data_IF_126624862598
#
_entry.id   IF_126624862598
#
_cell.length_a   1.000
_cell.length_b   1.000
_cell.length_c   1.000
_cell.angle_alpha   90.00
_cell.angle_beta   90.00
_cell.angle_gamma   90.00
#
_symmetry.space_group_name_H-M   'P 1'
#
loop_
_entity.id
_entity.type
_entity.pdbx_description
1 polymer ?
#
# COMPACT_ATOMS: atom_id res chain seq x y z
N UNK A 1 0.58 -13.59 -4.17
CA UNK A 1 1.11 -12.95 -2.78
C UNK A 1 2.37 -12.67 -2.80
N UNK A 2 3.39 -13.40 -1.59
CA UNK A 2 4.84 -12.98 -1.67
C UNK A 2 5.13 -11.62 -0.52
N UNK A 3 3.87 -11.25 -0.02
CA UNK A 3 3.59 -10.48 1.47
C UNK A 3 3.39 -11.14 2.40
N UNK A 4 4.54 -10.67 3.55
CA UNK A 4 4.18 -10.69 4.78
C UNK A 4 3.07 -10.23 5.22
N UNK A 5 1.86 -10.97 6.01
CA UNK A 5 0.85 -10.18 6.33
C UNK A 5 0.09 -11.15 7.72
N UNK A 6 -1.04 -10.68 8.24
CA UNK A 6 -1.44 -11.20 9.53
C UNK A 6 -2.91 -11.29 8.89
N UNK A 7 -3.41 -12.49 8.40
CA UNK A 7 -4.37 -12.72 7.85
C UNK A 7 -4.77 -11.66 6.46
N UNK A 8 -4.20 -11.60 5.67
CA UNK A 8 -3.73 -10.63 4.52
C UNK A 8 -4.94 -9.35 4.87
N UNK A 9 -4.96 -9.01 6.24
CA UNK A 9 -6.15 -7.64 5.82
C UNK A 9 -5.08 -6.63 6.20
N UNK A 10 -3.94 -6.45 6.67
CA UNK A 10 -2.94 -5.09 7.37
C UNK A 10 -1.81 -5.30 6.85
N UNK A 11 -1.47 -4.78 5.92
CA UNK A 11 0.03 -4.48 5.40
C UNK A 11 0.87 -4.19 5.40
N UNK A 12 0.72 -3.25 6.67
CA UNK A 12 1.43 -2.75 7.70
C UNK A 12 2.55 -3.69 8.61
N UNK A 13 1.65 -5.07 8.47
CA UNK A 13 2.26 -6.27 8.83
C UNK A 13 3.73 -6.47 7.45
N UNK A 14 3.80 -6.45 6.48
CA UNK A 14 4.55 -6.68 5.48
C UNK A 14 5.41 -5.61 5.73
N UNK A 15 5.34 -4.50 6.18
CA UNK A 15 6.67 -3.31 6.49
C UNK A 15 7.57 -3.91 7.18
N UNK A 16 7.20 -4.15 8.39
CA UNK A 16 7.91 -4.58 9.13
C UNK A 16 8.92 -6.26 8.82
N UNK A 17 8.12 -6.71 8.01
CA UNK A 17 8.88 -8.01 7.44
C UNK A 17 10.03 -7.51 6.30
N UNK A 18 9.75 -6.43 5.61
CA UNK A 18 10.28 -5.91 4.59
C UNK A 18 11.48 -5.12 5.26
N UNK A 19 11.18 -4.42 6.34
CA UNK A 19 12.77 -4.02 7.05
C UNK A 19 13.67 -5.05 7.09
N UNK A 20 13.70 -6.34 7.55
CA UNK A 20 14.09 -7.13 7.59
C UNK A 20 14.70 -7.62 6.02
N UNK A 21 13.96 -8.10 5.53
CA UNK A 21 14.24 -8.65 3.99
C UNK A 21 15.01 -7.92 3.25
N UNK A 22 14.72 -6.42 3.06
CA UNK A 22 15.27 -5.57 2.21
C UNK A 22 16.59 -5.07 2.69
N UNK A 23 17.04 -5.05 3.79
CA UNK A 23 18.37 -5.03 4.31
C UNK A 23 19.30 -6.01 4.13
N UNK A 24 18.72 -7.45 4.22
CA UNK A 24 19.00 -8.70 3.72
C UNK A 24 19.79 -8.76 2.30
N UNK A 25 18.99 -8.50 1.86
CA UNK A 25 18.80 -8.47 -0.25
C UNK A 25 20.14 -7.37 -0.56
N UNK A 26 20.09 -6.01 0.38
CA UNK A 26 20.87 -4.90 0.27
C UNK A 26 22.50 -5.64 0.99
N UNK A 27 22.70 -6.11 1.94
CA UNK A 27 24.11 -6.39 2.79
C UNK A 27 25.10 -7.53 1.91
N UNK A 28 23.76 -8.21 1.24
CA UNK A 28 24.46 -9.88 0.97
C UNK A 28 24.35 -9.70 -0.67
N UNK A 29 23.65 -8.19 -1.24
CA UNK A 29 23.90 -8.42 -2.71
C UNK A 29 25.35 -8.10 -3.35
N UNK A 30 26.05 -8.84 -4.32
CA UNK A 30 27.04 -9.00 -4.96
C UNK A 30 28.30 -10.08 -4.06
N UNK A 31 27.69 -11.02 -2.85
CA UNK A 31 28.29 -11.44 -2.33
C UNK A 31 27.84 -13.37 -2.32
N UNK A 32 28.81 -14.14 -1.95
CA UNK A 32 28.08 -15.64 -2.02
C UNK A 32 27.12 -16.11 -1.11
N UNK A 33 26.68 -14.68 -0.28
CA UNK A 33 25.66 -14.98 0.81
C UNK A 33 24.53 -14.33 -0.08
N UNK A 34 24.37 -13.80 -1.29
CA UNK A 34 23.18 -13.22 -2.00
C UNK A 34 22.08 -14.45 -1.97
N UNK A 35 20.41 -13.38 -1.96
CA UNK A 35 19.75 -13.82 -1.58
C UNK A 35 19.26 -14.55 -3.30
N UNK A 36 18.36 -15.76 -3.31
CA UNK A 36 18.25 -16.14 -4.69
C UNK A 36 17.22 -15.31 -5.36
N UNK A 37 17.31 -15.36 -6.96
CA UNK A 37 17.26 -14.14 -7.95
C UNK A 37 15.31 -14.17 -7.43
N UNK A 38 15.17 -15.47 -7.51
CA UNK A 38 13.30 -15.66 -7.15
C UNK A 38 12.91 -14.66 -5.46
N UNK A 39 13.79 -15.16 -4.99
CA UNK A 39 13.71 -13.58 -3.61
C UNK A 39 13.68 -13.02 -3.82
N UNK A 40 14.84 -12.13 -4.22
CA UNK A 40 14.60 -10.50 -4.70
C UNK A 40 13.89 -10.33 -5.53
N UNK A 41 13.43 -11.15 -6.51
CA UNK A 41 12.05 -10.18 -7.59
C UNK A 41 10.70 -10.92 -6.48
N UNK A 42 10.33 -11.23 -5.52
CA UNK A 42 9.39 -11.88 -4.88
C UNK A 42 9.40 -10.33 -3.69
N UNK A 43 10.60 -9.75 -3.13
CA UNK A 43 10.52 -8.99 -2.55
C UNK A 43 10.08 -7.12 -3.25
N UNK A 44 10.73 -7.19 -4.55
CA UNK A 44 10.50 -6.09 -5.49
C UNK A 44 9.56 -6.36 -5.71
N UNK A 45 8.16 -7.12 -6.21
CA UNK A 45 7.47 -7.10 -6.60
C UNK A 45 6.13 -7.03 -5.45
N UNK A 46 6.31 -6.92 -4.18
CA UNK A 46 5.39 -6.85 -2.79
C UNK A 46 5.56 -5.40 -3.08
N UNK A 47 7.18 -4.67 -3.21
CA UNK A 47 7.44 -3.04 -2.98
C UNK A 47 6.41 -2.35 -4.30
N UNK A 48 6.29 -3.15 -5.43
CA UNK A 48 5.74 -2.38 -6.72
C UNK A 48 4.31 -2.38 -6.14
N UNK A 49 3.88 -3.89 -5.98
CA UNK A 49 2.13 -3.48 -5.45
C UNK A 49 1.83 -2.53 -4.29
N UNK A 50 2.56 -2.50 -3.42
CA UNK A 50 2.39 -1.65 -1.89
C UNK A 50 2.56 -0.11 -3.26
N UNK A 51 3.49 -0.19 -3.88
CA UNK A 51 3.72 1.72 -4.55
C UNK A 51 2.46 1.84 -5.08
N UNK A 52 1.75 1.00 -5.83
CA UNK A 52 0.81 0.86 -6.88
C UNK A 52 -0.98 1.43 -6.03
N UNK A 53 -0.98 0.43 -4.43
CA UNK A 53 -2.08 0.63 -4.10
C UNK A 53 -2.02 1.67 -3.06
N UNK A 54 -0.97 2.35 -2.48
CA UNK A 54 -0.68 3.50 -1.39
C UNK A 54 -1.03 4.82 -2.19
N UNK A 55 -1.69 5.51 -1.65
CA UNK A 55 -1.64 7.12 -2.26
C UNK A 55 -0.52 7.47 -1.55
N UNK A 56 0.49 7.47 -2.31
CA UNK A 56 2.19 7.52 -2.47
C UNK A 56 2.76 7.28 -1.23
N UNK A 57 2.45 7.31 0.05
CA UNK A 57 2.53 6.70 1.35
C UNK A 57 1.98 5.82 2.32
N UNK A 58 0.73 6.88 1.88
CA UNK A 58 -0.44 6.35 2.90
C UNK A 58 -1.12 4.94 2.04
N UNK A 59 -1.71 4.21 3.06
CA UNK A 59 -2.34 3.02 3.26
C UNK A 59 -3.82 3.44 2.34
N UNK A 60 -4.75 2.83 2.02
CA UNK A 60 -6.35 3.18 1.87
C UNK A 60 -6.66 3.03 3.22
N UNK A 61 -7.86 3.57 3.90
CA UNK A 61 -8.58 3.48 4.79
C UNK A 61 -8.92 1.68 5.14
N UNK A 62 -9.09 0.92 4.00
CA UNK A 62 -9.78 -0.04 3.84
C UNK A 62 -9.09 -1.01 4.05
N UNK A 63 -7.67 -0.82 4.15
CA UNK A 63 -6.54 -1.27 4.47
C UNK A 63 -5.65 -1.34 5.44
N UNK A 64 -5.83 -0.14 5.98
CA UNK A 64 -4.96 0.06 7.49
C UNK A 64 -5.59 -1.04 8.74
N UNK A 65 -6.02 -1.82 8.62
CA UNK A 65 -6.61 -2.27 9.95
C UNK A 65 -7.07 -1.67 10.84
N UNK A 66 -6.61 -2.14 12.00
CA UNK A 66 -7.14 -1.62 13.47
C UNK A 66 -6.55 0.11 13.00
N UNK A 67 -5.50 0.77 12.30
CA UNK A 67 -5.20 2.01 12.17
C UNK A 67 -6.03 2.87 10.96
N UNK A 68 -6.73 3.08 11.00
CA UNK A 68 -7.70 3.73 9.98
C UNK A 68 -7.03 5.49 9.98
N UNK A 69 -6.69 5.98 11.52
CA UNK A 69 -5.74 7.49 11.53
C UNK A 69 -4.36 7.30 10.51
N UNK A 70 -3.92 6.22 9.56
CA UNK A 70 -3.20 6.56 8.65
C UNK A 70 -1.62 6.22 9.44
N UNK A 71 -1.48 5.31 10.21
CA UNK A 71 -0.29 5.09 11.05
C UNK A 71 0.92 4.09 10.05
N UNK A 72 -0.13 2.90 9.35
CA UNK A 72 0.56 2.55 8.26
C UNK A 72 0.94 2.94 6.96
N UNK A 73 2.30 3.15 6.81
CA UNK A 73 2.73 3.82 5.79
C UNK A 73 3.71 2.84 4.95
N UNK A 74 4.19 3.53 3.90
CA UNK A 74 5.34 3.05 2.91
C UNK A 74 6.87 3.62 3.56
N UNK A 75 7.70 2.62 4.21
CA UNK A 75 9.05 2.94 4.23
C UNK A 75 9.75 3.35 2.84
N UNK A 76 10.32 4.36 2.23
CA UNK A 76 10.83 5.01 1.09
C UNK A 76 12.23 4.46 0.99
N UNK A 77 13.15 3.89 2.47
CA UNK A 77 14.13 3.38 2.64
C UNK A 77 13.99 1.83 2.20
N UNK A 78 12.93 1.12 2.33
CA UNK A 78 13.19 -0.04 1.91
C UNK A 78 13.22 -0.08 0.20
N UNK A 79 12.96 0.89 -0.59
CA UNK A 79 12.59 1.00 -2.19
C UNK A 79 14.08 1.41 -2.89
N UNK A 80 14.92 2.23 -1.75
CA UNK A 80 16.21 2.31 -1.64
C UNK A 80 17.40 1.58 -1.03
N UNK A 81 17.37 0.93 -0.81
CA UNK A 81 18.01 -0.16 -0.14
C UNK A 81 17.92 -1.58 -1.69
N UNK A 82 16.83 -1.40 -2.40
CA UNK A 82 16.78 -2.58 -2.78
C UNK A 82 17.26 -1.90 -4.71
N UNK A 83 16.97 -0.12 -5.18
CA UNK A 83 17.19 0.22 -5.68
C UNK A 83 19.13 -0.25 -5.72
N UNK A 84 19.76 0.19 -4.93
CA UNK A 84 21.09 -0.01 -5.03
C UNK A 84 21.79 -1.54 -4.53
N UNK A 85 20.82 -2.07 -4.18
CA UNK A 85 21.44 -3.68 -4.29
C UNK A 85 21.38 -3.94 -5.81
N UNK A 86 20.98 -3.53 -6.73
CA UNK A 86 20.94 -3.94 -8.42
C UNK A 86 19.71 -4.88 -8.86
N UNK A 87 19.52 -5.58 -9.69
CA UNK A 87 18.46 -6.16 -10.25
C UNK A 87 18.45 -7.21 -9.73
N UNK A 88 17.52 -7.94 -9.79
CA UNK A 88 17.06 -9.69 -9.19
C UNK A 88 17.89 -10.48 -9.70
N UNK A 89 18.44 -10.29 -11.21
CA UNK A 89 19.31 -11.16 -12.17
C UNK A 89 20.65 -11.14 -12.21
N UNK A 90 21.07 -9.84 -11.16
CA UNK A 90 22.28 -9.98 -11.19
C UNK A 90 23.03 -8.44 -12.13
N UNK A 91 22.61 -8.43 -13.09
CA UNK A 91 22.86 -7.83 -14.20
C UNK A 91 23.50 -6.56 -14.16
N UNK A 92 22.85 -5.57 -13.67
CA UNK A 92 23.10 -4.35 -13.18
C UNK A 92 22.93 -4.01 -11.79
N UNK A 93 23.41 -2.60 -11.77
CA UNK A 93 24.26 -2.26 -9.92
C UNK A 93 23.19 -1.48 -10.01
N UNK A 94 22.33 -1.16 -10.52
CA UNK A 94 21.26 -0.61 -9.81
C UNK A 94 19.90 -0.72 -10.35
N UNK A 95 18.51 -0.98 -9.46
CA UNK A 95 17.47 -0.93 -10.07
C UNK A 95 16.73 -0.10 -10.96
N UNK A 96 16.85 -0.13 -12.21
CA UNK A 96 15.74 1.19 -12.38
C UNK A 96 14.52 1.73 -11.55
N UNK A 97 13.69 0.48 -11.78
CA UNK A 97 12.40 0.77 -11.57
C UNK A 97 12.27 1.17 -10.02
N UNK A 98 13.14 0.14 -9.10
CA UNK A 98 13.10 1.13 -7.41
C UNK A 98 13.51 1.90 -7.12
N UNK A 99 14.68 2.23 -7.69
CA UNK A 99 15.23 4.13 -7.75
C UNK A 99 14.28 4.77 -7.61
N UNK A 100 13.20 4.85 -9.21
CA UNK A 100 12.33 5.56 -10.02
C UNK A 100 11.03 6.13 -8.76
N UNK A 101 10.80 4.85 -7.87
CA UNK A 101 9.33 4.42 -7.10
C UNK A 101 10.24 5.47 -5.78
N UNK A 102 11.06 4.99 -5.52
CA UNK A 102 11.72 5.65 -4.19
C UNK A 102 11.96 6.88 -4.30
N UNK A 103 12.66 7.87 -5.27
CA UNK A 103 12.52 8.95 -5.50
C UNK A 103 11.09 10.10 -6.14
N UNK A 104 10.29 8.75 -6.19
CA UNK A 104 8.91 9.45 -6.07
C UNK A 104 8.41 9.41 -4.78
N UNK A 105 8.28 8.71 -4.39
CA UNK A 105 7.90 8.33 -2.48
C UNK A 105 8.54 9.59 -2.10
N UNK A 106 9.98 9.98 -2.16
CA UNK A 106 10.44 10.66 -1.23
C UNK A 106 10.74 12.45 -1.52
N UNK A 107 10.05 12.40 -3.21
CA UNK A 107 9.12 13.83 -3.91
C UNK A 107 8.68 14.67 -3.08
N UNK A 108 8.77 16.69 -2.88
CA UNK A 108 7.56 16.96 -2.28
C UNK A 108 6.42 16.97 -3.08
N UNK A 109 6.98 16.71 -4.76
CA UNK A 109 6.02 17.48 -5.35
C UNK A 109 5.73 15.95 -6.52
N UNK A 110 4.95 15.79 -7.34
CA UNK A 110 5.20 14.74 -8.54
C UNK A 110 5.42 15.86 -9.76
N UNK A 111 5.09 16.78 -9.54
CA UNK A 111 5.47 17.96 -10.97
C UNK A 111 6.83 18.14 -11.05
N UNK A 112 7.38 18.78 -10.18
CA UNK A 112 8.81 19.03 -9.87
C UNK A 112 9.52 18.15 -10.06
N UNK A 113 9.22 16.49 -9.74
CA UNK A 113 10.53 15.60 -10.31
C UNK A 113 11.22 15.17 -11.94
N UNK A 114 10.16 15.77 -12.44
CA UNK A 114 10.27 15.69 -14.26
C UNK A 114 11.24 16.67 -14.45
N UNK A 115 11.61 17.87 -13.78
CA UNK A 115 12.02 19.26 -14.36
C UNK A 115 13.63 19.99 -13.83
N UNK A 116 14.01 19.21 -12.61
CA UNK A 116 15.40 19.74 -11.64
C UNK A 116 16.27 18.49 -11.97
N UNK A 117 17.34 18.45 -12.23
CA UNK A 117 18.50 17.93 -12.14
C UNK A 117 19.25 18.13 -10.86
N UNK A 118 18.90 19.05 -9.98
CA UNK A 118 19.67 19.33 -8.59
C UNK A 118 18.66 18.85 -7.59
N UNK A 119 17.16 18.47 -7.79
CA UNK A 119 16.15 17.93 -6.71
C UNK A 119 17.15 16.69 -5.85
N UNK A 120 17.26 17.32 -4.83
CA UNK A 120 17.38 16.55 -3.85
C UNK A 120 16.45 16.00 -2.56
N UNK A 121 16.12 14.70 -2.53
CA UNK A 121 15.17 14.20 -1.64
C UNK A 121 14.84 14.85 0.06
N UNK A 122 14.04 14.76 0.40
CA UNK A 122 14.37 15.34 1.82
C UNK A 122 14.09 13.45 2.19
N UNK A 123 14.99 13.52 2.77
CA UNK A 123 14.99 12.48 3.85
C UNK A 123 15.74 12.38 5.13
N UNK A 124 15.20 11.57 6.03
CA UNK A 124 15.61 11.28 7.32
C UNK A 124 16.57 11.05 7.66
N UNK A 125 17.60 10.36 7.42
CA UNK A 125 18.63 9.93 7.55
C UNK A 125 19.96 10.07 6.77
N UNK A 126 20.95 9.85 7.43
CA UNK A 126 22.42 10.23 6.62
C UNK A 126 22.72 8.56 5.80
N UNK A 127 21.99 7.66 6.17
CA UNK A 127 22.38 6.64 5.44
C UNK A 127 21.34 6.82 3.72
N UNK A 128 20.33 7.24 3.73
CA UNK A 128 19.46 7.70 2.67
C UNK A 128 19.63 8.47 2.05
N UNK A 129 20.15 9.58 2.71
CA UNK A 129 20.70 10.53 2.36
C UNK A 129 21.75 10.25 1.12
N UNK A 130 22.62 9.77 1.36
CA UNK A 130 24.23 9.09 0.89
C UNK A 130 23.29 7.95 -0.72
N UNK A 131 22.06 7.26 -0.42
CA UNK A 131 21.48 6.62 -1.60
C UNK A 131 21.07 7.30 -2.29
N UNK A 132 20.11 8.43 -2.31
CA UNK A 132 19.62 9.17 -2.57
C UNK A 132 20.53 9.99 -3.75
N UNK A 133 21.34 10.74 -3.13
CA UNK A 133 22.67 11.34 -3.45
C UNK A 133 22.97 10.14 -5.36
N UNK A 134 23.70 9.39 -4.45
CA UNK A 134 23.94 8.66 -5.05
C UNK A 134 22.98 8.39 -6.23
N UNK A 135 21.76 7.73 -6.98
CA UNK A 135 20.84 7.41 -7.14
C UNK A 135 20.78 8.78 -8.45
N UNK A 136 20.78 10.06 -7.87
CA UNK A 136 20.46 11.10 -9.13
C UNK A 136 21.44 11.64 -9.48
N UNK A 137 22.85 11.37 -9.20
CA UNK A 137 23.87 11.55 -9.26
C UNK A 137 24.61 10.69 -10.51
N UNK A 138 23.62 9.29 -10.60
CA UNK A 138 23.73 8.17 -11.48
C UNK A 138 22.77 8.34 -12.72
N UNK A 139 21.69 9.59 -12.65
CA UNK A 139 20.91 10.17 -13.57
C UNK A 139 19.56 10.01 -13.11
N UNK A 140 19.25 9.05 -12.36
CA UNK A 140 18.02 8.20 -12.13
C UNK A 140 16.94 9.61 -11.88
N UNK A 141 16.07 9.37 -12.29
CA UNK A 141 14.73 10.44 -11.71
C UNK A 141 13.34 9.37 -11.49
N UNK A 142 12.15 10.69 -10.26
CA UNK A 142 11.09 10.18 -10.13
C UNK A 142 10.50 9.35 -11.42
N UNK A 143 9.43 8.71 -11.10
CA UNK A 143 8.13 7.97 -12.10
C UNK A 143 7.65 8.75 -11.95
N UNK A 144 6.59 9.07 -12.86
CA UNK A 144 5.31 9.74 -12.54
C UNK A 144 4.32 9.21 -11.62
N UNK A 145 2.88 9.04 -11.49
CA UNK A 145 2.10 8.60 -10.59
C UNK A 145 2.06 7.73 -11.19
N UNK A 146 1.84 5.72 -10.73
CA UNK A 146 1.56 4.72 -11.59
C UNK A 146 0.11 5.02 -12.11
N UNK A 147 -0.11 4.47 -13.43
CA UNK A 147 -1.61 4.42 -13.65
C UNK A 147 -1.87 2.87 -14.22
N UNK A 148 -3.22 2.63 -14.40
CA UNK A 148 -3.87 1.39 -14.66
C UNK A 148 -4.32 0.67 -13.92
N UNK A 149 -4.62 -0.53 -13.37
CA UNK A 149 -5.39 -1.51 -12.44
C UNK A 149 -4.83 -2.60 -12.12
N UNK A 150 -4.92 -2.48 -10.59
CA UNK A 150 -3.91 -3.68 -9.65
C UNK A 150 -5.01 -4.88 -9.03
N UNK A 151 -5.22 -5.84 -9.84
CA UNK A 151 -6.40 -6.82 -9.35
C UNK A 151 -5.73 -8.24 -7.93
N UNK A 152 -5.88 -7.92 -7.07
CA UNK A 152 -5.16 -8.60 -5.74
C UNK A 152 -6.22 -9.73 -4.80
N UNK A 153 -6.55 -10.66 -6.14
CA UNK A 153 -7.90 -11.15 -5.42
C UNK A 153 -7.78 -11.65 -4.44
N UNK A 154 -6.61 -12.54 -4.15
CA UNK A 154 -6.17 -13.13 -2.28
C UNK A 154 -6.45 -12.19 -1.43
N UNK A 155 -6.09 -11.01 -1.97
CA UNK A 155 -6.57 -9.72 -1.08
C UNK A 155 -7.75 -9.36 -1.08
N UNK A 156 -8.80 -9.45 -2.06
CA UNK A 156 -9.73 -8.84 -2.01
C UNK A 156 -9.89 -7.43 -2.54
N UNK A 157 -8.98 -6.92 -3.43
CA UNK A 157 -8.74 -5.17 -3.38
C UNK A 157 -8.47 -5.31 -4.71
N UNK A 158 -8.77 -4.28 -5.50
CA UNK A 158 -9.26 -3.98 -6.73
C UNK A 158 -8.66 -2.07 -6.62
N UNK A 159 -7.80 -1.97 -7.07
CA UNK A 159 -7.43 -0.50 -7.51
C UNK A 159 -6.88 -0.17 -8.84
N UNK A 160 -7.65 1.18 -8.85
CA UNK A 160 -7.76 1.69 -10.55
C UNK A 160 -6.80 2.99 -10.18
N UNK A 161 -5.96 3.43 -10.99
CA UNK A 161 -5.25 4.96 -11.29
C UNK A 161 -5.01 5.60 -12.35
N UNK A 162 -5.81 6.87 -12.35
CA UNK A 162 -5.69 7.45 -13.29
C UNK A 162 -5.42 9.27 -13.00
N UNK A 163 -4.22 9.43 -13.46
CA UNK A 163 -4.07 11.02 -13.58
C UNK A 163 -3.57 11.17 -11.89
N UNK A 164 -3.92 11.99 -10.89
CA UNK A 164 -3.78 12.53 -9.73
C UNK A 164 -4.49 11.41 -9.01
N UNK A 165 -5.48 10.90 -9.42
CA UNK A 165 -6.53 9.59 -8.28
C UNK A 165 -6.42 8.75 -8.79
N UNK A 166 -6.95 7.55 -7.16
CA UNK A 166 -7.12 6.42 -7.51
C UNK A 166 -8.02 6.05 -6.99
N UNK A 167 -8.90 4.90 -7.39
CA UNK A 167 -10.02 4.41 -6.65
C UNK A 167 -9.57 2.73 -5.62
N UNK A 168 -10.12 2.46 -4.92
CA UNK A 168 -9.41 1.52 -4.15
C UNK A 168 -10.79 0.81 -3.56
N UNK A 169 -10.96 -0.57 -4.20
CA UNK A 169 -12.70 -1.11 -4.06
C UNK A 169 -11.60 -2.36 -2.99
N UNK A 170 -12.41 -2.52 -2.13
CA UNK A 170 -12.06 -3.42 -0.48
C UNK A 170 -13.32 -4.43 -0.53
N UNK A 171 -12.91 -5.65 -0.31
CA UNK A 171 -13.89 -6.66 -0.04
C UNK A 171 -13.04 -7.57 0.71
N UNK A 172 -13.84 -8.71 1.54
CA UNK A 172 -13.39 -9.89 2.75
C UNK A 172 -13.61 -11.07 2.19
N UNK A 173 -13.54 -12.11 2.51
CA UNK A 173 -13.82 -13.35 2.04
C UNK A 173 -14.27 -14.45 4.03
N UNK A 174 -14.06 -15.15 3.60
CA UNK A 174 -13.60 -16.35 4.54
C UNK A 174 -12.44 -16.45 4.70
N UNK A 175 -11.62 -16.36 3.91
CA UNK A 175 -10.30 -16.57 3.98
C UNK A 175 -9.50 -15.56 4.30
N UNK A 176 -9.81 -14.57 4.43
CA UNK A 176 -9.62 -12.91 4.54
C UNK A 176 -10.35 -12.08 5.60
N UNK A 177 -9.92 -11.86 6.25
CA UNK A 177 -10.35 -10.80 7.68
C UNK A 177 -10.93 -9.61 7.04
N UNK A 178 -12.22 -9.29 7.31
CA UNK A 178 -12.51 -7.88 7.01
C UNK A 178 -12.22 -7.02 8.00
N UNK A 179 -11.98 -7.06 9.24
CA UNK A 179 -11.27 -6.06 9.88
C UNK A 179 -10.46 -6.29 11.02
N UNK A 180 -9.46 -5.72 11.15
CA UNK A 180 -8.99 -6.49 12.53
C UNK A 180 -9.25 -5.24 14.10
N UNK A 181 -9.48 -5.26 14.66
CA UNK A 181 -10.09 -4.88 16.35
C UNK A 181 -9.14 -5.27 17.24
N UNK A 182 -8.27 -3.91 17.91
CA UNK A 182 -7.53 -4.46 19.00
C UNK A 182 -8.06 -2.97 20.20
N UNK A 183 -7.99 -3.35 21.60
CA UNK A 183 -8.49 -2.59 22.41
C UNK A 183 -7.15 -1.47 22.77
N UNK A 184 -7.84 -0.64 22.44
CA UNK A 184 -6.91 1.26 22.72
C UNK A 184 -6.51 1.99 21.31
N UNK A 185 -7.11 1.22 20.61
CA UNK A 185 -7.25 1.33 18.88
C UNK A 185 -8.31 1.47 18.24
N UNK A 186 -8.78 1.44 17.01
CA UNK A 186 -10.48 1.80 16.58
C UNK A 186 -10.93 0.16 16.67
N UNK A 187 -11.80 0.87 16.98
CA UNK A 187 -12.86 -0.47 17.63
C UNK A 187 -14.17 -0.93 16.45
N UNK A 188 -14.30 0.27 15.51
CA UNK A 188 -15.50 0.65 14.90
C UNK A 188 -15.31 0.04 13.42
N UNK A 189 -14.58 -0.02 12.98
CA UNK A 189 -13.67 -0.69 11.72
C UNK A 189 -14.22 -1.66 10.67
N UNK A 190 -15.51 -1.90 11.25
CA UNK A 190 -15.92 -3.65 11.26
C UNK A 190 -16.37 -3.44 9.90
N UNK A 191 -17.02 -2.26 8.79
CA UNK A 191 -17.40 -2.83 7.78
C UNK A 191 -16.74 -1.59 6.70
N UNK A 192 -15.20 -1.65 7.07
CA UNK A 192 -14.54 -1.28 6.05
C UNK A 192 -13.69 -2.32 4.93
N UNK A 193 -14.18 -3.47 4.55
CA UNK A 193 -13.74 -4.19 3.70
C UNK A 193 -15.17 -4.63 3.63
N UNK A 194 -16.73 -4.23 3.54
CA UNK A 194 -17.60 -4.83 3.31
C UNK A 194 -18.13 -4.46 1.89
N UNK A 195 -17.27 -4.32 0.14
CA UNK A 195 -17.52 -3.82 -0.71
C UNK A 195 -16.85 -2.04 -0.48
N UNK A 196 -16.41 -2.04 0.27
CA UNK A 196 -15.75 -0.41 0.30
C UNK A 196 -15.10 0.07 -0.63
N UNK A 197 -15.57 1.33 -1.34
CA UNK A 197 -15.03 2.23 -2.51
C UNK A 197 -14.14 3.44 -1.69
N UNK A 198 -13.29 3.23 -1.69
CA UNK A 198 -12.69 5.17 -1.30
C UNK A 198 -12.27 5.43 -2.94
N UNK A 199 -12.07 6.62 -2.71
CA UNK A 199 -11.78 7.38 -3.91
C UNK A 199 -10.18 8.67 -3.49
N UNK A 200 -9.34 8.44 -3.29
CA UNK A 200 -8.32 9.14 -3.06
C UNK A 200 -7.83 10.03 -4.54
N UNK A 201 -7.88 11.57 -4.03
CA UNK A 201 -7.38 12.25 -4.97
C UNK A 201 -5.96 12.93 -4.19
N UNK A 202 -5.34 13.28 -5.44
CA UNK A 202 -3.67 14.55 -5.21
C UNK A 202 -3.94 15.53 -5.57
N UNK A 203 -3.98 16.51 -4.66
CA UNK A 203 -4.86 18.25 -5.43
C UNK A 203 -3.37 18.61 -5.71
N UNK A 204 -2.67 18.81 -6.86
CA UNK A 204 -1.28 19.82 -7.29
C UNK A 204 -0.61 20.46 -5.97
N UNK A 205 0.63 19.85 -5.74
CA UNK A 205 1.60 20.23 -4.17
C UNK A 205 0.73 20.36 -2.84
N UNK A 206 -0.03 18.71 -2.98
CA UNK A 206 -0.36 18.77 -1.90
C UNK A 206 -0.29 17.24 -2.02
N UNK A 207 0.27 16.40 -0.24
CA UNK A 207 0.47 15.32 -0.28
C UNK A 207 -0.88 14.96 0.17
N UNK A 208 -1.34 13.94 -0.08
CA UNK A 208 -3.04 12.85 0.10
C UNK A 208 -2.49 12.26 1.07
N UNK A 209 -2.99 12.96 1.93
CA UNK A 209 -3.25 12.50 3.36
C UNK A 209 -4.72 11.90 4.05
N UNK A 210 -5.03 10.99 4.83
CA UNK A 210 -6.05 10.61 5.33
C UNK A 210 -7.15 11.64 5.15
N UNK A 211 -6.51 12.84 5.78
CA UNK A 211 -7.20 13.86 6.00
C UNK A 211 -7.92 14.72 4.70
N UNK A 212 -6.38 14.48 3.92
CA UNK A 212 -7.10 15.34 2.35
C UNK A 212 -7.41 14.46 1.05
N UNK A 213 -7.78 12.79 1.71
CA UNK A 213 -9.08 12.37 1.32
C UNK A 213 -10.03 12.31 1.57
N UNK A 214 -10.25 13.12 2.38
CA UNK A 214 -12.22 13.53 3.33
C UNK A 214 -12.11 12.42 4.19
N UNK A 215 -11.69 11.63 4.94
CA UNK A 215 -11.70 10.93 5.84
C UNK A 215 -10.73 11.47 7.18
N UNK A 216 -11.74 12.15 8.42
CA UNK A 216 -11.46 12.77 10.11
C UNK A 216 -11.66 11.44 10.89
N UNK A 217 -11.42 10.96 11.46
CA UNK A 217 -11.91 9.79 12.66
C UNK A 217 -12.77 11.16 13.51
N UNK A 218 -12.81 11.66 13.96
CA UNK A 218 -13.56 13.01 14.40
C UNK A 218 -14.88 12.94 13.57
N UNK A 219 -15.99 12.18 13.75
CA UNK A 219 -17.14 12.37 13.06
C UNK A 219 -17.97 12.00 11.92
N UNK A 220 -16.40 10.54 11.50
CA UNK A 220 -16.63 9.71 10.65
C UNK A 220 -17.57 9.03 11.09
N UNK A 221 -18.56 8.67 10.42
CA UNK A 221 -19.58 7.30 10.11
C UNK A 221 -19.18 6.12 10.04
N UNK A 222 -19.13 5.23 10.86
CA UNK A 222 -18.57 3.94 11.22
C UNK A 222 -19.47 2.92 10.59
N UNK A 223 -21.04 3.62 10.17
CA UNK A 223 -22.10 2.91 9.89
C UNK A 223 -21.77 2.73 8.10
N UNK A 224 -21.53 4.38 7.54
CA UNK A 224 -21.90 4.71 6.16
C UNK A 224 -20.67 4.86 5.61
N UNK A 225 -19.76 3.72 5.64
CA UNK A 225 -19.03 3.52 4.08
C UNK A 225 -19.47 3.60 2.88
N UNK A 226 -18.45 4.45 1.96
CA UNK A 226 -18.50 4.26 0.88
C UNK A 226 -18.98 3.29 0.10
N UNK A 227 -19.99 3.18 -1.04
CA UNK A 227 -19.61 1.47 -1.31
C UNK A 227 -20.11 0.16 -0.90
N UNK A 228 -20.71 0.43 0.67
CA UNK A 228 -20.70 -0.45 1.23
C UNK A 228 -22.38 -0.31 1.66
N UNK A 229 -23.30 -2.03 1.48
CA UNK A 229 -24.58 -2.16 2.42
C UNK A 229 -24.16 -2.65 3.56
N UNK A 230 -24.47 -1.89 4.54
CA UNK A 230 -24.81 -2.47 5.86
C UNK A 230 -26.01 -2.12 6.56
N UNK A 231 -25.84 -2.77 7.59
CA UNK A 231 -27.33 -2.39 8.91
C UNK A 231 -26.55 -1.37 9.37
N UNK A 232 -27.40 -0.26 9.57
CA UNK A 232 -27.00 0.63 10.63
C UNK A 232 -26.84 0.12 11.99
N UNK A 233 -25.85 -0.41 12.80
CA UNK A 233 -26.06 -0.25 14.01
C UNK A 233 -26.33 0.90 14.73
N UNK A 234 -26.31 1.06 16.33
CA UNK A 234 -26.21 1.84 17.62
C UNK A 234 -24.73 1.88 18.05
N UNK A 235 -23.66 2.73 17.78
CA UNK A 235 -22.01 2.81 18.63
C UNK A 235 -22.17 1.71 19.25
N UNK A 236 -22.48 1.10 19.86
CA UNK A 236 -22.63 0.34 21.28
C UNK A 236 -22.38 -1.22 20.72
N UNK A 237 -23.40 -1.33 19.92
CA UNK A 237 -23.36 -2.94 19.12
C UNK A 237 -22.14 -2.50 17.71
N UNK A 238 -22.34 -1.79 17.12
CA UNK A 238 -20.80 -1.38 16.22
C UNK A 238 -19.44 -2.03 16.81
N UNK A 239 -19.58 -1.42 18.02
CA UNK A 239 -18.04 -1.22 18.57
C UNK A 239 -17.66 -2.49 18.66
N UNK A 240 -16.98 -3.01 18.65
CA UNK A 240 -15.84 -4.46 18.92
C UNK A 240 -15.45 -4.51 20.37
N UNK A 241 -15.74 -5.77 20.97
CA UNK A 241 -15.00 -5.75 22.39
C UNK A 241 -13.81 -6.06 22.53
N UNK A 242 -12.91 -6.63 21.75
CA UNK A 242 -11.57 -7.12 21.96
C UNK A 242 -11.10 -7.09 20.38
N UNK A 243 -10.49 -7.88 20.22
CA UNK A 243 -9.49 -8.40 19.37
C UNK A 243 -10.62 -9.22 18.42
N UNK A 244 -11.28 -8.28 17.21
CA UNK A 244 -12.41 -9.06 16.85
C UNK A 244 -12.24 -9.07 15.50
N UNK A 245 -12.86 -10.08 14.65
CA UNK A 245 -12.36 -10.46 13.05
C UNK A 245 -12.91 -11.07 12.89
N UNK A 246 -13.95 -9.92 11.55
CA UNK A 246 -14.58 -9.95 11.29
C UNK A 246 -14.65 -11.41 10.06
N UNK A 247 -14.88 -12.49 9.54
CA UNK A 247 -14.64 -13.25 8.53
C UNK A 247 -16.07 -13.64 8.37
N UNK A 248 -15.89 -13.91 6.81
CA UNK A 248 -17.24 -14.06 6.33
C UNK A 248 -17.47 -15.64 5.88
N UNK A 249 -18.72 -16.01 6.59
CA UNK A 249 -18.73 -17.87 6.28
C UNK A 249 -19.81 -17.90 5.38
N UNK A 250 -19.58 -18.14 4.30
CA UNK A 250 -20.53 -18.15 3.40
C UNK A 250 -19.87 -18.62 1.65
N UNK A 251 -20.50 -18.13 0.84
CA UNK A 251 -20.00 -18.52 -0.73
C UNK A 251 -18.29 -17.28 -0.85
N UNK A 252 -17.67 -18.06 -1.67
CA UNK A 252 -16.32 -17.05 -1.85
C UNK A 252 -16.84 -16.00 -2.56
N UNK A 253 -15.58 -15.10 -2.25
CA UNK A 253 -16.40 -14.52 -2.92
C UNK A 253 -15.40 -14.16 -4.17
N UNK A 254 -15.71 -13.35 -5.38
CA UNK A 254 -14.43 -13.25 -6.37
C UNK A 254 -13.87 -11.73 -6.93
N UNK A 255 -12.83 -11.40 -6.65
CA UNK A 255 -12.07 -9.91 -7.53
C UNK A 255 -11.64 -10.41 -8.60
N UNK A 256 -12.16 -9.63 -9.63
CA UNK A 256 -11.61 -9.81 -11.12
C UNK A 256 -11.14 -8.50 -11.44
N UNK A 257 -9.94 -8.32 -12.38
CA UNK A 257 -10.10 -6.83 -12.70
C UNK A 257 -9.18 -7.00 -14.26
N UNK A 258 -9.46 -6.31 -14.66
CA UNK A 258 -9.03 -6.40 -16.45
C UNK A 258 -7.95 -5.02 -16.72
N UNK A 259 -7.18 -4.71 -16.99
CA UNK A 259 -6.51 -4.09 -17.26
C UNK A 259 -6.83 -3.51 -18.20
N UNK A 260 -7.01 -4.00 -19.66
CA UNK A 260 -7.33 -2.67 -20.58
C UNK A 260 -9.06 -2.36 -20.46
N UNK A 261 -9.81 -2.82 -19.46
CA UNK A 261 -11.06 -1.98 -19.20
C UNK A 261 -11.20 -1.24 -17.69
N UNK A 262 -9.61 -1.30 -17.06
CA UNK A 262 -9.59 -0.60 -16.36
C UNK A 262 -10.61 -1.18 -15.29
N UNK A 263 -11.21 -1.84 -14.83
CA UNK A 263 -12.60 -2.81 -13.97
C UNK A 263 -12.06 -3.74 -13.34
N UNK A 264 -13.00 -3.48 -12.41
CA UNK A 264 -12.89 -5.17 -11.33
C UNK A 264 -14.28 -5.45 -11.42
N UNK A 265 -14.41 -7.00 -10.69
CA UNK A 265 -15.66 -7.34 -10.24
C UNK A 265 -15.81 -7.92 -8.78
N UNK A 266 -16.19 -7.77 -7.77
CA UNK A 266 -16.61 -8.74 -6.70
C UNK A 266 -17.89 -8.81 -6.34
N UNK A 267 -17.86 -10.21 -6.03
CA UNK A 267 -19.15 -10.45 -5.29
C UNK A 267 -19.17 -11.11 -4.18
N UNK A 268 -20.00 -10.63 -3.42
CA UNK A 268 -19.55 -10.72 -1.62
C UNK A 268 -20.83 -11.26 -1.35
N UNK A 269 -21.20 -11.95 -0.57
CA UNK A 269 -22.64 -12.41 0.32
C UNK A 269 -22.28 -11.62 1.82
N UNK A 270 -23.57 -10.72 1.90
CA UNK A 270 -23.95 -10.31 3.48
C UNK A 270 -24.18 -11.50 4.44
N UNK A 271 -23.39 -11.17 5.38
CA UNK A 271 -23.91 -11.95 6.60
C UNK A 271 -25.06 -11.11 7.08
N UNK A 272 -26.39 -11.80 7.01
CA UNK A 272 -27.50 -10.97 7.92
C UNK A 272 -27.59 -11.36 9.68
#
# INVERSE_FOLDING_TARGET
GGAFHHRNNYPAYAVGGLDGATNMIYLFSRTSLAVSELAHRTVKNVLLAMRFYCNKLNFPLSMSGRHPDGKGKLVPMHYALMAVAGTPDGKDDFDKEMASAYLRLVSSDSSVAEQEPEYMPKVSNAQERRIAERLVRNGFRAEPDPQGNLSLGYGCVSVQRRGNWSAVARGHSRYLWAAEHYLGHNLYGRYLAHGSLQILTALPGQTVTPATSGWQQEGFDWNRIPGVTSIHLPLDLLKANVLNVDTFSGMEEMLYSDEAFAGGLSQQKMNG
#
